data_IF_885517330332
#
_entry.id   IF_885517330332
#
_cell.length_a   1.000
_cell.length_b   1.000
_cell.length_c   1.000
_cell.angle_alpha   90.00
_cell.angle_beta   90.00
_cell.angle_gamma   90.00
#
_symmetry.space_group_name_H-M   'P 1'
#
loop_
_entity.id
_entity.type
_entity.pdbx_description
1 polymer ?
#
# COMPACT_ATOMS: atom_id res chain seq x y z
N UNK A 1 30.81 -60.48 12.07
CA UNK A 1 32.21 -60.50 12.09
C UNK A 1 32.52 -58.57 12.50
N UNK A 2 32.82 -58.60 13.56
CA UNK A 2 33.83 -57.17 13.85
C UNK A 2 32.44 -56.26 14.16
N UNK A 3 32.07 -55.67 15.56
CA UNK A 3 32.19 -55.24 16.27
C UNK A 3 32.65 -53.60 16.35
N UNK A 4 32.63 -52.05 16.21
CA UNK A 4 33.68 -51.38 16.94
C UNK A 4 32.20 -50.17 17.49
N UNK A 5 32.60 -49.67 18.63
CA UNK A 5 32.07 -49.27 19.64
C UNK A 5 32.39 -47.49 19.07
N UNK A 6 31.81 -46.67 19.31
CA UNK A 6 32.57 -44.99 19.77
C UNK A 6 31.66 -44.57 20.39
N UNK A 7 31.91 -43.73 21.65
CA UNK A 7 31.47 -43.23 23.10
C UNK A 7 31.50 -41.90 23.13
N UNK A 8 30.61 -41.31 23.48
CA UNK A 8 30.38 -40.12 23.71
C UNK A 8 31.34 -38.95 24.73
N UNK A 9 31.00 -38.07 24.40
CA UNK A 9 31.09 -37.04 25.75
C UNK A 9 29.76 -35.91 25.66
N UNK A 10 29.12 -35.50 26.50
CA UNK A 10 28.48 -34.99 26.67
C UNK A 10 29.07 -33.33 27.76
N UNK A 11 28.60 -32.13 27.37
CA UNK A 11 29.66 -31.72 28.69
C UNK A 11 28.33 -30.26 28.76
N UNK A 12 27.79 -30.82 29.74
CA UNK A 12 26.86 -29.61 30.21
C UNK A 12 27.71 -28.91 31.45
N UNK A 13 27.71 -27.35 31.34
CA UNK A 13 27.64 -26.09 31.67
C UNK A 13 26.42 -26.11 32.35
N UNK A 14 26.57 -26.21 33.89
CA UNK A 14 25.77 -25.76 34.70
C UNK A 14 26.42 -24.06 35.54
N UNK A 15 25.59 -23.24 35.30
CA UNK A 15 26.63 -22.23 35.89
C UNK A 15 25.24 -21.43 37.00
N UNK A 16 25.85 -21.24 38.04
CA UNK A 16 24.87 -21.02 39.27
C UNK A 16 24.23 -19.75 39.53
N UNK A 17 22.48 -19.75 40.24
CA UNK A 17 21.98 -18.94 40.11
C UNK A 17 22.51 -17.87 41.70
N UNK A 18 23.43 -17.23 41.85
CA UNK A 18 23.65 -16.50 43.27
C UNK A 18 22.76 -14.81 43.30
N UNK A 19 22.16 -15.02 44.24
CA UNK A 19 21.06 -13.81 44.54
C UNK A 19 21.75 -13.30 46.34
N UNK A 20 21.77 -12.63 46.36
CA UNK A 20 21.56 -12.20 48.05
C UNK A 20 21.43 -10.23 47.49
N UNK A 21 20.16 -9.78 49.16
CA UNK A 21 19.50 -9.64 49.74
C UNK A 21 19.04 -8.45 49.89
N UNK A 22 17.58 -9.13 50.53
CA UNK A 22 16.90 -8.15 50.65
C UNK A 22 17.20 -7.43 51.95
N UNK A 23 17.23 -5.51 51.97
CA UNK A 23 17.53 -5.11 53.40
C UNK A 23 15.93 -4.00 53.22
N UNK A 24 15.25 -3.92 54.54
CA UNK A 24 14.87 -2.40 54.85
C UNK A 24 14.82 -3.47 56.11
N UNK A 25 14.31 -2.34 56.87
CA UNK A 25 13.74 -0.47 57.38
C UNK A 25 14.23 0.14 57.38
N UNK A 26 14.20 1.68 57.50
CA UNK A 26 14.73 2.83 58.61
C UNK A 26 13.61 3.94 58.57
N UNK A 27 12.80 3.67 59.16
CA UNK A 27 11.38 4.91 59.34
C UNK A 27 12.32 6.38 60.05
N UNK A 28 12.48 7.59 59.94
CA UNK A 28 12.57 9.11 60.56
C UNK A 28 12.02 9.89 60.03
N UNK A 29 11.52 10.91 61.06
CA UNK A 29 10.47 11.72 60.93
C UNK A 29 9.80 12.72 60.22
N UNK A 30 8.39 12.94 60.16
CA UNK A 30 8.04 13.89 59.40
C UNK A 30 8.03 15.16 59.92
N UNK A 31 8.50 16.33 59.14
CA UNK A 31 8.50 17.96 59.57
C UNK A 31 7.04 18.25 59.71
N UNK A 32 6.41 19.05 60.23
CA UNK A 32 5.46 19.93 60.92
C UNK A 32 5.06 20.40 59.29
N UNK A 33 3.90 20.91 59.39
CA UNK A 33 3.37 21.34 58.21
C UNK A 33 3.78 23.21 58.84
N UNK A 34 4.09 23.66 57.57
CA UNK A 34 3.73 25.59 57.84
C UNK A 34 3.26 25.79 56.83
N UNK A 35 2.02 26.81 57.65
CA UNK A 35 0.93 27.43 56.53
C UNK A 35 1.84 28.66 55.62
N UNK A 36 1.46 28.61 54.48
CA UNK A 36 2.03 29.54 53.60
C UNK A 36 0.22 29.42 52.73
N UNK A 37 0.33 30.95 52.39
CA UNK A 37 -0.61 31.70 51.78
C UNK A 37 -1.19 31.06 50.83
N UNK A 38 -2.33 31.24 50.52
CA UNK A 38 -3.16 30.93 48.93
C UNK A 38 -2.73 32.20 48.63
N UNK A 39 -2.70 31.67 46.87
CA UNK A 39 -2.77 32.87 45.52
C UNK A 39 -3.41 32.92 44.58
N UNK A 40 -4.53 33.64 44.33
CA UNK A 40 -5.12 34.03 43.67
C UNK A 40 -5.95 33.48 42.30
N UNK A 41 -6.97 32.75 42.35
CA UNK A 41 -7.53 32.09 41.44
C UNK A 41 -7.51 33.09 40.19
N UNK A 42 -6.38 32.71 39.40
CA UNK A 42 -6.95 32.82 37.98
C UNK A 42 -7.82 32.50 36.90
N UNK A 43 -8.99 32.74 36.16
CA UNK A 43 -9.33 32.15 35.50
C UNK A 43 -8.57 31.41 34.65
N UNK A 44 -9.51 29.87 34.43
CA UNK A 44 -8.89 29.07 33.36
C UNK A 44 -9.43 29.58 32.32
N UNK A 45 -8.58 29.37 31.53
CA UNK A 45 -8.90 29.80 30.22
C UNK A 45 -9.42 28.51 29.33
N UNK A 46 -10.14 28.39 29.10
CA UNK A 46 -11.02 27.08 28.49
C UNK A 46 -10.10 27.21 27.38
N UNK A 47 -9.15 25.43 26.83
CA UNK A 47 -8.71 25.30 25.66
C UNK A 47 -10.07 25.21 25.17
N UNK A 48 -10.50 26.08 24.00
CA UNK A 48 -10.97 25.91 22.94
C UNK A 48 -10.00 24.54 22.21
N UNK A 49 -10.15 23.29 22.04
CA UNK A 49 -9.53 22.42 21.32
C UNK A 49 -9.84 23.03 19.69
N UNK A 50 -8.42 23.13 18.84
CA UNK A 50 -9.40 23.69 17.41
C UNK A 50 -10.08 22.67 16.89
N UNK A 51 -11.10 23.48 16.19
CA UNK A 51 -11.92 22.59 15.40
C UNK A 51 -11.50 22.42 14.30
N UNK A 52 -11.28 20.63 13.91
CA UNK A 52 -10.84 20.50 12.83
C UNK A 52 -11.04 21.78 11.66
N UNK A 53 -9.67 21.79 10.80
CA UNK A 53 -10.09 22.81 9.89
C UNK A 53 -10.45 22.05 7.88
N UNK A 54 -10.50 22.53 7.20
CA UNK A 54 -12.02 21.63 6.06
C UNK A 54 -11.12 20.92 5.71
N UNK A 55 -11.66 20.48 5.21
CA UNK A 55 -11.67 18.98 4.18
C UNK A 55 -10.80 19.98 2.99
N UNK A 56 -9.79 19.35 2.82
CA UNK A 56 -8.22 19.12 1.85
C UNK A 56 -9.41 19.40 0.29
N UNK A 57 -9.04 20.21 -0.43
CA UNK A 57 -9.62 19.94 -1.92
C UNK A 57 -10.05 18.14 -2.46
N UNK A 58 -10.78 17.57 -3.06
CA UNK A 58 -11.06 16.27 -3.40
C UNK A 58 -9.65 15.93 -3.68
N UNK A 59 -8.98 15.24 -3.08
CA UNK A 59 -7.74 14.64 -3.77
C UNK A 59 -7.98 13.12 -4.54
N UNK A 60 -7.87 13.07 -5.30
CA UNK A 60 -7.64 11.86 -6.69
C UNK A 60 -6.59 11.11 -6.19
N UNK A 61 -6.71 9.97 -6.37
CA UNK A 61 -5.31 8.76 -6.17
C UNK A 61 -5.82 7.83 -7.24
N UNK A 62 -5.23 7.38 -8.44
CA UNK A 62 -5.05 6.92 -8.90
C UNK A 62 -4.20 5.21 -8.83
N UNK A 63 -4.10 4.19 -9.00
CA UNK A 63 -3.60 3.24 -9.12
C UNK A 63 -4.02 2.28 -9.84
N UNK A 64 -3.15 1.96 -11.07
CA UNK A 64 -2.70 1.09 -11.97
C UNK A 64 -2.15 -0.05 -11.54
N UNK A 65 -2.28 -1.47 -11.55
CA UNK A 65 -1.22 -2.63 -11.23
C UNK A 65 -1.16 -3.47 -12.58
N UNK A 66 0.11 -3.09 -13.02
CA UNK A 66 0.82 -4.58 -14.14
C UNK A 66 1.20 -5.76 -13.65
N UNK A 67 0.87 -6.73 -14.48
CA UNK A 67 1.97 -7.93 -14.25
C UNK A 67 3.34 -8.02 -15.05
N UNK A 68 4.26 -8.61 -13.94
CA UNK A 68 5.30 -9.60 -14.03
C UNK A 68 6.43 -8.72 -14.66
N UNK A 69 6.73 -7.81 -14.84
CA UNK A 69 8.13 -7.61 -15.43
C UNK A 69 9.13 -6.36 -14.64
N UNK A 70 10.36 -6.98 -14.25
CA UNK A 70 11.28 -6.05 -13.77
C UNK A 70 11.81 -4.33 -14.39
N UNK A 71 11.94 -3.90 -14.03
CA UNK A 71 11.86 -2.54 -14.50
C UNK A 71 12.85 -2.54 -15.91
N UNK A 72 14.20 -3.15 -15.99
CA UNK A 72 14.89 -3.12 -17.39
C UNK A 72 14.35 -4.30 -18.18
N UNK A 73 13.21 -4.97 -17.89
CA UNK A 73 12.23 -5.61 -18.79
C UNK A 73 10.95 -4.72 -19.14
N UNK A 74 10.21 -4.26 -18.48
CA UNK A 74 9.43 -2.55 -18.95
C UNK A 74 9.78 -1.35 -19.50
N UNK A 75 10.89 -1.22 -19.43
CA UNK A 75 11.48 -0.27 -20.16
C UNK A 75 11.96 -0.53 -21.90
N UNK A 76 11.92 -1.40 -22.04
CA UNK A 76 12.09 -1.99 -23.43
C UNK A 76 10.65 -1.94 -24.33
N UNK A 77 9.91 -1.73 -23.42
CA UNK A 77 8.82 -1.55 -24.34
C UNK A 77 8.24 -0.35 -24.92
N UNK A 78 8.48 0.42 -25.87
CA UNK A 78 8.34 1.94 -26.77
C UNK A 78 7.09 2.60 -25.15
N UNK A 79 6.46 1.99 -25.28
CA UNK A 79 4.86 3.02 -24.66
C UNK A 79 4.89 2.84 -23.17
N UNK A 80 5.87 1.85 -22.51
CA UNK A 80 6.10 2.20 -20.77
C UNK A 80 7.41 3.18 -20.62
N UNK A 81 8.34 3.44 -21.93
CA UNK A 81 9.58 3.94 -21.98
C UNK A 81 8.74 5.31 -21.85
N UNK A 82 8.03 5.95 -22.47
CA UNK A 82 7.66 6.92 -23.26
C UNK A 82 6.95 7.27 -21.86
N UNK A 83 5.96 6.87 -21.10
CA UNK A 83 5.23 7.08 -19.77
C UNK A 83 6.56 6.95 -18.77
N UNK A 84 7.21 6.67 -18.78
CA UNK A 84 8.49 6.45 -17.76
C UNK A 84 9.49 8.06 -18.11
N UNK A 85 9.18 8.14 -18.98
CA UNK A 85 10.16 9.74 -19.94
C UNK A 85 9.36 11.02 -19.37
N UNK A 86 8.07 10.96 -19.60
CA UNK A 86 7.19 11.78 -19.37
C UNK A 86 6.67 12.20 -18.01
N UNK A 87 6.43 10.82 -17.29
CA UNK A 87 6.45 11.30 -15.81
C UNK A 87 7.58 11.09 -14.69
N UNK A 88 7.37 10.72 -13.58
CA UNK A 88 8.55 10.27 -12.23
C UNK A 88 8.65 9.22 -12.40
N UNK A 89 9.96 8.51 -13.16
CA UNK A 89 10.17 7.44 -12.15
C UNK A 89 11.13 6.52 -11.31
N UNK A 90 10.50 6.14 -10.32
CA UNK A 90 11.21 5.46 -9.45
C UNK A 90 12.11 4.14 -9.76
N UNK A 91 13.67 4.46 -9.70
CA UNK A 91 14.57 3.24 -10.34
C UNK A 91 14.71 2.04 -9.07
N UNK A 92 14.58 2.51 -8.10
CA UNK A 92 14.87 1.21 -7.22
C UNK A 92 13.84 0.98 -6.16
N UNK A 93 12.03 0.74 -6.95
CA UNK A 93 11.11 0.22 -6.50
C UNK A 93 11.14 -1.03 -6.38
N UNK A 94 10.84 -1.52 -5.11
CA UNK A 94 10.53 -3.67 -4.90
C UNK A 94 9.15 -4.13 -5.02
N UNK A 95 9.04 -5.12 -5.56
CA UNK A 95 8.34 -6.27 -4.84
C UNK A 95 8.22 -6.54 -3.97
N UNK A 96 7.72 -7.26 -2.81
CA UNK A 96 7.82 -7.67 -1.57
C UNK A 96 7.81 -9.07 -1.80
N UNK A 97 7.16 -9.84 -2.51
CA UNK A 97 6.96 -11.38 -2.57
C UNK A 97 7.01 -11.62 -4.06
N UNK A 98 6.91 -13.28 -3.98
CA UNK A 98 6.81 -14.10 -5.63
C UNK A 98 5.25 -15.21 -5.24
N UNK A 99 4.61 -15.83 -5.82
CA UNK A 99 3.72 -14.93 -7.03
C UNK A 99 2.63 -13.88 -6.55
N UNK A 100 1.85 -13.11 -7.31
CA UNK A 100 1.21 -11.97 -7.64
C UNK A 100 0.22 -11.73 -6.58
N UNK A 101 -0.19 -12.78 -5.70
CA UNK A 101 -1.29 -12.65 -4.96
C UNK A 101 -0.81 -11.67 -3.64
N UNK A 102 0.41 -12.42 -2.98
CA UNK A 102 1.00 -11.99 -1.73
C UNK A 102 1.65 -10.25 -2.28
N UNK A 103 1.87 -9.54 -3.52
CA UNK A 103 1.97 -8.33 -3.46
C UNK A 103 1.37 -7.88 -3.90
N UNK A 104 -0.09 -7.98 -4.26
CA UNK A 104 -1.87 -7.31 -4.16
C UNK A 104 -2.15 -7.50 -2.77
N UNK A 105 -1.64 -8.29 -1.94
CA UNK A 105 -2.38 -8.24 -0.76
C UNK A 105 -1.12 -7.41 0.60
N UNK A 106 0.12 -7.21 -0.30
CA UNK A 106 0.79 -6.40 0.57
C UNK A 106 1.21 -4.78 0.00
N UNK A 107 0.24 -4.39 -1.41
CA UNK A 107 -0.43 -2.80 -1.67
C UNK A 107 -1.79 -2.82 -0.22
N UNK A 108 -2.65 -3.65 -0.50
CA UNK A 108 -3.91 -3.38 0.51
C UNK A 108 -3.83 -3.57 1.89
N UNK A 109 -2.80 -4.20 2.12
CA UNK A 109 -3.31 -4.16 3.67
C UNK A 109 -1.81 -4.34 4.66
N UNK A 110 -0.98 -4.02 3.68
CA UNK A 110 0.27 -4.07 4.56
C UNK A 110 1.10 -5.31 4.60
N UNK A 111 0.86 -6.25 4.62
CA UNK A 111 1.19 -7.78 4.92
C UNK A 111 0.93 -8.68 3.92
N UNK A 112 1.75 -9.52 3.51
CA UNK A 112 1.13 -10.81 2.44
C UNK A 112 0.84 -11.94 3.16
N UNK A 113 0.39 -11.69 3.87
CA UNK A 113 -0.51 -13.01 5.60
C UNK A 113 0.16 -14.50 5.30
N UNK A 114 1.57 -14.17 4.75
CA UNK A 114 2.39 -15.25 4.94
C UNK A 114 1.87 -16.55 3.65
N UNK A 115 1.06 -16.14 2.90
CA UNK A 115 0.52 -16.25 1.47
C UNK A 115 2.09 -16.87 0.36
N UNK A 116 1.98 -17.70 0.11
CA UNK A 116 2.93 -17.92 -0.89
C UNK A 116 2.80 -18.74 -2.50
N UNK A 117 1.41 -18.72 -2.43
CA UNK A 117 0.78 -18.75 -3.62
C UNK A 117 -0.27 -18.32 -4.56
N UNK A 118 -0.86 -18.24 -5.23
CA UNK A 118 -1.62 -17.77 -5.92
C UNK A 118 -3.02 -17.78 -5.82
N UNK A 119 -3.68 -19.21 -4.85
CA UNK A 119 -4.97 -19.64 -4.29
C UNK A 119 -5.89 -18.71 -3.62
N UNK A 120 -7.10 -18.73 -4.04
CA UNK A 120 -8.10 -18.39 -3.03
C UNK A 120 -7.56 -18.36 -1.56
N UNK A 121 -7.82 -17.69 -0.60
CA UNK A 121 -8.04 -17.21 0.67
C UNK A 121 -8.50 -16.60 1.46
N UNK A 122 -9.54 -16.89 2.25
CA UNK A 122 -10.20 -16.20 3.09
C UNK A 122 -9.39 -15.32 4.15
N UNK A 123 -9.27 -13.90 4.46
CA UNK A 123 -8.85 -12.89 5.32
C UNK A 123 -9.87 -12.41 5.82
N UNK A 124 -9.44 -12.23 7.37
CA UNK A 124 -9.96 -10.94 7.75
C UNK A 124 -10.75 -9.92 7.66
N UNK A 125 -11.63 -9.24 7.12
CA UNK A 125 -11.86 -8.52 7.16
C UNK A 125 -11.67 -7.21 7.37
N UNK A 126 -11.22 -6.40 6.56
CA UNK A 126 -9.52 -5.09 7.03
C UNK A 126 -9.38 -4.40 5.23
N UNK A 127 -7.96 -4.28 5.52
CA UNK A 127 -7.46 -3.53 4.49
C UNK A 127 -8.01 -2.12 4.11
N UNK A 128 -7.39 -1.58 3.31
CA UNK A 128 -7.10 -0.37 2.91
C UNK A 128 -9.11 0.43 2.32
N UNK A 129 -9.53 -0.38 1.36
CA UNK A 129 -11.21 -0.58 1.13
C UNK A 129 -11.74 -0.37 2.53
N UNK A 130 -11.88 -1.74 3.55
CA UNK A 130 -12.09 -0.97 4.61
C UNK A 130 -11.90 0.53 5.32
N UNK A 131 -10.96 0.87 5.58
CA UNK A 131 -10.33 1.93 6.25
C UNK A 131 -10.81 3.45 5.25
N UNK A 132 -10.68 3.21 3.78
CA UNK A 132 -11.43 4.12 3.13
C UNK A 132 -13.06 4.12 3.13
N UNK A 133 -13.52 3.10 3.25
CA UNK A 133 -15.29 2.94 3.90
C UNK A 133 -15.36 3.76 5.42
N UNK A 134 -14.48 3.45 6.08
CA UNK A 134 -14.48 3.99 7.57
C UNK A 134 -14.29 5.80 7.76
N UNK A 135 -13.58 5.91 6.97
CA UNK A 135 -13.02 7.60 6.42
C UNK A 135 -14.49 8.11 5.61
N UNK A 136 -15.16 7.37 5.24
CA UNK A 136 -15.79 8.12 4.12
C UNK A 136 -15.45 8.52 3.29
N UNK A 137 -14.61 7.73 2.78
CA UNK A 137 -13.49 8.37 1.52
C UNK A 137 -13.94 7.41 0.23
N UNK A 138 -14.79 7.97 -0.54
CA UNK A 138 -15.62 7.45 -1.85
C UNK A 138 -14.15 6.78 -2.42
N UNK A 139 -14.65 5.37 -2.89
CA UNK A 139 -13.24 4.41 -3.37
C UNK A 139 -14.18 3.33 -4.55
N UNK A 140 -13.55 2.85 -5.63
CA UNK A 140 -13.47 2.30 -6.08
C UNK A 140 -12.17 1.57 -6.85
N UNK A 141 -12.77 0.03 -7.35
CA UNK A 141 -11.66 -1.15 -7.83
C UNK A 141 -12.40 -1.33 -8.55
N UNK A 142 -11.67 -0.74 -10.06
CA UNK A 142 -12.33 -1.32 -11.76
C UNK A 142 -11.59 -2.65 -11.92
N UNK A 143 -12.07 -3.49 -12.50
CA UNK A 143 -11.42 -5.12 -12.90
C UNK A 143 -11.66 -5.02 -14.48
N UNK A 144 -10.69 -5.40 -14.79
CA UNK A 144 -11.02 -5.94 -16.31
C UNK A 144 -11.48 -7.23 -16.77
N UNK A 145 -13.06 -7.47 -17.46
CA UNK A 145 -13.34 -9.04 -17.93
C UNK A 145 -13.86 -9.53 -16.11
N UNK A 146 -14.41 -8.50 -14.78
CA UNK A 146 -15.45 -8.48 -14.29
C UNK A 146 -16.79 -8.44 -14.15
N UNK A 147 -17.77 -9.72 -14.49
CA UNK A 147 -18.70 -9.80 -14.86
C UNK A 147 -20.06 -9.66 -13.93
N UNK A 148 -21.09 -10.04 -14.59
CA UNK A 148 -22.53 -10.65 -13.47
C UNK A 148 -22.27 -11.69 -12.29
N UNK A 149 -21.18 -12.60 -12.89
CA UNK A 149 -20.49 -13.56 -12.05
C UNK A 149 -19.99 -13.05 -10.73
N UNK A 150 -19.74 -11.92 -10.56
CA UNK A 150 -19.12 -10.86 -9.36
C UNK A 150 -17.51 -11.47 -9.26
N UNK A 151 -16.70 -11.27 -8.32
CA UNK A 151 -15.31 -11.64 -8.23
C UNK A 151 -15.04 -13.33 -8.05
N UNK A 152 -15.77 -13.96 -7.74
CA UNK A 152 -15.27 -15.82 -7.27
C UNK A 152 -16.23 -15.83 -8.51
N UNK A 153 -16.63 -15.86 -9.31
CA UNK A 153 -16.77 -16.25 -10.86
C UNK A 153 -16.89 -15.85 -11.81
N UNK A 154 -15.89 -14.92 -11.78
CA UNK A 154 -15.56 -13.87 -12.95
C UNK A 154 -14.75 -14.72 -14.31
N UNK A 155 -14.87 -14.69 -15.09
CA UNK A 155 -13.99 -15.63 -16.15
C UNK A 155 -12.73 -14.68 -16.68
N UNK A 156 -12.01 -15.36 -17.34
CA UNK A 156 -10.80 -14.58 -18.39
C UNK A 156 -11.68 -13.73 -19.32
N UNK A 157 -10.71 -12.14 -19.25
CA UNK A 157 -9.66 -11.87 -18.66
C UNK A 157 -9.83 -11.45 -17.10
N UNK A 158 -10.49 -11.77 -16.18
CA UNK A 158 -10.35 -11.50 -15.34
C UNK A 158 -9.66 -12.86 -14.45
N UNK A 159 -9.00 -12.54 -13.54
CA UNK A 159 -8.04 -12.60 -12.75
C UNK A 159 -8.45 -12.77 -11.33
N UNK A 160 -9.01 -13.25 -10.41
CA UNK A 160 -9.44 -13.44 -8.81
C UNK A 160 -7.87 -12.62 -7.98
N UNK A 161 -6.93 -13.31 -8.33
CA UNK A 161 -5.79 -13.41 -7.46
C UNK A 161 -5.11 -12.01 -7.89
N UNK A 162 -5.71 -10.85 -8.98
CA UNK A 162 -5.36 -9.72 -9.21
C UNK A 162 -6.29 -8.79 -8.36
N UNK A 163 -7.28 -9.11 -7.75
CA UNK A 163 -8.19 -8.77 -7.22
C UNK A 163 -8.43 -8.39 -5.43
N UNK A 164 -7.42 -7.87 -4.43
CA UNK A 164 -7.34 -8.62 -3.32
C UNK A 164 -8.45 -7.99 -2.37
N UNK A 165 -9.24 -7.08 -2.97
CA UNK A 165 -10.65 -6.60 -2.18
C UNK A 165 -11.38 -7.78 -1.94
N UNK A 166 -11.52 -9.12 -2.64
CA UNK A 166 -12.14 -9.87 -2.27
C UNK A 166 -11.80 -11.29 -1.31
N UNK A 167 -10.61 -10.87 -0.89
CA UNK A 167 -10.21 -11.90 -0.28
C UNK A 167 -10.46 -11.63 1.45
N UNK A 168 -10.64 -9.96 1.85
CA UNK A 168 -10.93 -9.32 2.93
C UNK A 168 -12.54 -9.73 3.45
N UNK A 169 -12.51 -10.61 4.23
CA UNK A 169 -14.20 -11.34 4.80
C UNK A 169 -14.80 -12.12 3.55
N UNK A 170 -13.84 -12.84 2.48
CA UNK A 170 -14.24 -13.54 1.90
C UNK A 170 -15.74 -13.32 1.11
N UNK A 171 -15.64 -11.88 0.42
CA UNK A 171 -17.25 -11.67 -0.01
C UNK A 171 -16.22 -10.73 -1.03
N UNK A 172 -17.06 -10.46 -1.92
CA UNK A 172 -16.80 -9.36 -3.11
C UNK A 172 -17.50 -7.64 -2.78
N UNK A 173 -16.54 -6.49 -2.32
CA UNK A 173 -17.63 -5.55 -2.15
C UNK A 173 -18.04 -5.14 -2.75
N UNK A 174 -19.31 -4.45 -3.07
CA UNK A 174 -19.56 -3.54 -3.86
C UNK A 174 -19.26 -2.26 -4.84
N UNK A 175 -17.88 -2.02 -4.19
CA UNK A 175 -17.05 -0.80 -4.52
C UNK A 175 -15.90 -1.84 -6.04
N UNK A 176 -16.42 -3.09 -5.70
CA UNK A 176 -15.57 -3.52 -7.17
C UNK A 176 -16.42 -4.06 -8.45
N UNK A 177 -16.11 -3.35 -9.31
CA UNK A 177 -16.89 -3.01 -10.45
C UNK A 177 -15.67 -3.53 -11.64
N UNK A 178 -16.87 -3.72 -12.87
CA UNK A 178 -16.61 -3.74 -13.96
C UNK A 178 -15.61 -2.70 -14.59
N UNK A 179 -14.41 -2.88 -15.10
CA UNK A 179 -13.46 -1.78 -15.96
C UNK A 179 -14.66 -0.93 -16.97
N UNK A 180 -15.17 -1.43 -17.21
CA UNK A 180 -16.13 -0.69 -18.16
C UNK A 180 -17.05 0.58 -17.72
N UNK A 181 -17.14 0.55 -16.51
CA UNK A 181 -17.10 1.58 -15.56
C UNK A 181 -16.50 3.11 -15.33
N UNK A 182 -15.53 2.59 -15.68
CA UNK A 182 -14.36 3.75 -15.38
C UNK A 182 -14.73 5.11 -16.16
N UNK A 183 -15.04 5.24 -17.32
CA UNK A 183 -15.31 5.97 -18.17
C UNK A 183 -16.84 7.16 -18.15
N UNK A 184 -17.17 6.25 -17.86
CA UNK A 184 -18.35 6.89 -16.83
C UNK A 184 -18.34 7.61 -15.45
N UNK A 185 -17.45 7.01 -14.57
CA UNK A 185 -17.14 7.90 -13.53
C UNK A 185 -15.88 9.41 -13.99
N UNK A 186 -15.11 8.23 -14.37
CA UNK A 186 -14.15 9.87 -15.12
C UNK A 186 -14.53 10.96 -15.25
N UNK A 187 -15.83 10.62 -16.10
CA UNK A 187 -16.49 11.93 -16.76
C UNK A 187 -17.31 12.66 -15.81
N UNK A 188 -17.98 11.96 -14.75
CA UNK A 188 -18.65 12.50 -13.76
C UNK A 188 -18.26 12.66 -12.47
N UNK A 189 -18.44 11.77 -11.39
CA UNK A 189 -18.12 11.85 -10.43
C UNK A 189 -17.34 11.15 -9.93
N UNK A 190 -15.40 11.34 -9.82
CA UNK A 190 -14.80 10.18 -9.92
C UNK A 190 -14.50 10.15 -8.68
N UNK A 191 -14.30 8.99 -8.19
CA UNK A 191 -13.68 8.57 -6.98
C UNK A 191 -12.73 8.83 -6.09
N UNK A 192 -12.54 9.72 -4.51
CA UNK A 192 -11.24 9.87 -4.13
C UNK A 192 -10.07 8.78 -4.18
N UNK A 193 -10.44 7.38 -3.86
CA UNK A 193 -9.61 6.61 -4.65
C UNK A 193 -9.64 5.73 -5.53
N UNK A 194 -9.19 5.18 -6.65
CA UNK A 194 -9.54 4.50 -7.83
C UNK A 194 -8.45 3.43 -7.81
N UNK A 195 -8.57 2.43 -7.91
CA UNK A 195 -7.56 1.25 -7.90
C UNK A 195 -8.22 0.51 -9.35
N UNK A 196 -7.23 0.51 -9.94
CA UNK A 196 -7.12 -0.23 -11.75
C UNK A 196 -6.64 -1.71 -11.76
N UNK A 197 -7.32 -2.40 -12.39
CA UNK A 197 -6.29 -3.63 -12.21
C UNK A 197 -6.94 -4.32 -13.84
N UNK A 198 -6.11 -4.41 -14.67
CA UNK A 198 -5.90 -4.79 -16.02
C UNK A 198 -6.55 -6.13 -16.04
N UNK A 199 -7.38 -6.87 -17.23
CA UNK A 199 -6.83 -8.33 -17.93
C UNK A 199 -5.87 -9.33 -17.87
N UNK A 200 -5.97 -10.53 -17.97
CA UNK A 200 -4.31 -11.25 -17.65
C UNK A 200 -3.67 -10.47 -19.43
N UNK A 201 -4.63 -10.41 -20.42
CA UNK A 201 -3.61 -9.99 -21.07
C UNK A 201 -3.18 -8.53 -21.51
N UNK A 202 -3.95 -7.69 -21.22
CA UNK A 202 -3.61 -6.10 -20.58
C UNK A 202 -2.60 -6.00 -19.50
N UNK A 203 -2.48 -6.47 -18.57
CA UNK A 203 -1.84 -6.17 -16.95
C UNK A 203 -0.31 -6.76 -17.71
N UNK A 204 0.01 -7.77 -18.79
CA UNK A 204 0.80 -8.04 -19.25
C UNK A 204 1.39 -9.26 -18.71
N UNK A 205 0.91 -10.47 -18.41
CA UNK A 205 0.96 -11.25 -17.92
C UNK A 205 0.51 -12.57 -18.80
N UNK A 206 0.25 -12.79 -19.65
CA UNK A 206 -0.21 -13.63 -20.63
C UNK A 206 0.02 -12.99 -22.03
N UNK A 207 -0.11 -11.57 -22.18
CA UNK A 207 0.38 -10.88 -23.46
C UNK A 207 1.97 -10.18 -23.53
N UNK A 208 2.54 -10.05 -24.79
CA UNK A 208 3.65 -9.47 -24.30
C UNK A 208 3.50 -7.61 -24.70
N UNK A 209 4.66 -7.19 -23.63
CA UNK A 209 4.66 -5.77 -23.26
C UNK A 209 4.18 -4.58 -24.38
N UNK A 210 4.34 -5.32 -26.06
CA UNK A 210 3.98 -4.59 -27.00
C UNK A 210 2.96 -4.83 -27.28
N UNK A 211 2.11 -5.55 -26.63
CA UNK A 211 0.45 -5.38 -26.72
C UNK A 211 -0.10 -4.50 -25.54
N UNK A 212 0.24 -4.79 -24.21
CA UNK A 212 -0.44 -3.97 -23.04
C UNK A 212 0.38 -2.85 -22.87
N UNK A 213 1.42 -2.55 -23.87
CA UNK A 213 2.19 -0.91 -23.11
C UNK A 213 0.83 -0.20 -24.06
N UNK A 214 0.74 -0.01 -25.44
CA UNK A 214 -0.28 1.01 -25.74
C UNK A 214 -1.48 0.78 -25.15
N UNK A 215 -1.95 0.06 -24.70
CA UNK A 215 -3.30 -0.48 -23.99
C UNK A 215 -3.16 0.63 -22.87
N UNK A 216 -2.24 0.80 -21.61
CA UNK A 216 -1.99 1.29 -20.48
C UNK A 216 -1.94 2.64 -20.96
N UNK A 217 -0.69 3.21 -21.77
CA UNK A 217 -0.55 4.52 -22.66
C UNK A 217 -1.88 5.21 -22.78
N UNK A 218 -2.60 4.13 -23.42
CA UNK A 218 -4.72 4.72 -23.88
C UNK A 218 -5.21 4.78 -22.73
N UNK A 219 -5.10 3.86 -21.67
CA UNK A 219 -5.76 4.29 -20.42
C UNK A 219 -5.20 5.39 -19.39
N UNK A 220 -4.13 5.63 -19.52
CA UNK A 220 -3.07 6.67 -18.87
C UNK A 220 -3.75 7.83 -19.54
N UNK A 221 -3.73 8.04 -20.76
CA UNK A 221 -4.32 8.79 -21.28
C UNK A 221 -5.67 9.70 -20.87
N UNK A 222 -6.58 8.71 -20.90
CA UNK A 222 -7.92 8.77 -20.39
C UNK A 222 -7.72 9.44 -19.06
N UNK A 223 -6.99 8.75 -17.75
CA UNK A 223 -6.71 9.31 -16.40
C UNK A 223 -6.78 10.80 -16.67
N UNK A 224 -5.42 10.53 -17.23
CA UNK A 224 -5.00 12.64 -17.28
C UNK A 224 -5.67 13.08 -18.07
N UNK A 225 -6.37 13.26 -19.07
CA UNK A 225 -7.78 14.19 -19.31
C UNK A 225 -8.65 14.41 -18.58
N UNK A 226 -9.07 13.84 -17.49
CA UNK A 226 -9.99 14.34 -15.85
C UNK A 226 -10.30 15.15 -15.58
N UNK A 227 -11.10 15.75 -15.19
CA UNK A 227 -11.43 16.55 -14.53
C UNK A 227 -10.79 16.32 -13.35
N UNK A 228 -10.89 15.38 -12.54
CA UNK A 228 -10.17 14.59 -11.12
C UNK A 228 -8.61 14.54 -11.46
N UNK A 229 -8.05 14.24 -12.59
CA UNK A 229 -6.51 14.40 -12.92
C UNK A 229 -6.05 16.30 -12.50
N UNK A 230 -6.74 17.11 -13.31
CA UNK A 230 -6.41 18.61 -12.92
C UNK A 230 -6.64 19.03 -11.77
N UNK A 231 -7.83 18.63 -10.93
CA UNK A 231 -7.65 19.13 -9.71
C UNK A 231 -6.61 17.77 -8.76
N UNK A 232 -5.63 18.21 -9.09
CA UNK A 232 -4.47 17.72 -8.27
C UNK A 232 -4.29 16.11 -8.02
N UNK A 233 -4.41 15.66 -8.86
CA UNK A 233 -4.63 13.99 -8.68
C UNK A 233 -3.14 13.41 -9.17
N UNK A 234 -3.25 12.55 -8.94
CA UNK A 234 -2.14 11.74 -8.56
C UNK A 234 -2.12 10.36 -9.29
N UNK A 235 -1.46 10.06 -10.26
CA UNK A 235 -1.00 8.25 -10.69
C UNK A 235 -0.40 7.14 -10.37
N UNK A 236 -0.25 6.19 -9.94
CA UNK A 236 0.75 5.55 -9.78
C UNK A 236 0.45 4.07 -10.45
N UNK A 237 1.46 4.12 -11.22
CA UNK A 237 1.70 2.85 -12.34
C UNK A 237 2.51 1.96 -11.77
N UNK A 238 2.12 0.97 -11.43
CA UNK A 238 3.32 -0.25 -10.54
C UNK A 238 2.94 -1.59 -10.95
N UNK A 239 4.10 -2.15 -10.81
CA UNK A 239 4.42 -3.58 -11.44
C UNK A 239 4.22 -4.31 -10.25
N UNK A 240 3.21 -5.49 -9.75
CA UNK A 240 3.31 -6.36 -8.69
C UNK A 240 3.88 -7.25 -8.47
N UNK A 241 4.96 -8.14 -9.29
CA UNK A 241 6.38 -8.55 -9.18
C UNK A 241 7.05 -8.55 -10.23
N UNK A 242 8.49 -9.17 -10.35
CA UNK A 242 9.52 -9.28 -11.37
C UNK A 242 9.06 -10.27 -12.16
N UNK A 243 10.33 -10.48 -12.87
CA UNK A 243 10.64 -11.20 -14.08
C UNK A 243 10.85 -12.37 -13.67
N UNK A 244 11.50 -13.11 -12.42
CA UNK A 244 12.00 -13.90 -11.63
C UNK A 244 13.22 -13.47 -11.79
N UNK A 245 14.02 -12.32 -12.46
CA UNK A 245 15.32 -12.39 -12.53
C UNK A 245 15.58 -11.20 -11.24
N UNK A 246 14.90 -10.56 -11.47
CA UNK A 246 14.92 -9.16 -10.41
C UNK A 246 13.49 -8.71 -10.02
N UNK A 247 13.87 -8.15 -8.44
CA UNK A 247 12.41 -7.72 -8.03
C UNK A 247 12.37 -6.52 -8.10
N UNK A 248 13.29 -5.34 -8.38
CA UNK A 248 12.92 -3.80 -9.04
C UNK A 248 12.16 -4.18 -10.24
N UNK A 249 10.83 -3.26 -10.01
CA UNK A 249 9.87 -3.21 -11.08
C UNK A 249 9.79 -1.89 -11.12
N UNK A 250 8.74 -1.55 -12.37
CA UNK A 250 8.26 -0.01 -12.59
C UNK A 250 7.49 0.88 -11.42
N UNK A 251 7.80 1.59 -11.17
CA UNK A 251 6.89 2.62 -10.45
C UNK A 251 7.11 4.18 -11.16
N UNK A 252 5.90 4.50 -11.90
CA UNK A 252 5.90 5.43 -12.16
C UNK A 252 4.46 6.45 -11.55
N UNK A 253 5.30 7.46 -11.67
CA UNK A 253 4.41 8.48 -10.44
C UNK A 253 4.19 9.51 -11.97
N UNK A 254 2.84 9.99 -11.94
CA UNK A 254 2.43 10.65 -12.65
C UNK A 254 1.87 11.82 -11.66
N UNK A 255 1.77 13.34 -11.47
CA UNK A 255 0.99 14.46 -10.87
C UNK A 255 0.65 15.34 -11.62
N UNK A 256 -0.09 15.84 -11.43
CA UNK A 256 -0.57 17.41 -12.17
C UNK A 256 0.16 18.17 -12.44
N UNK A 257 0.93 18.68 -11.29
CA UNK A 257 1.93 19.34 -10.50
C UNK A 257 3.81 19.34 -10.53
N UNK A 258 4.23 18.10 -11.22
CA UNK A 258 5.18 18.05 -11.15
C UNK A 258 5.47 17.44 -12.46
N UNK A 259 7.08 17.78 -12.85
CA UNK A 259 7.78 17.22 -14.19
C UNK A 259 8.08 15.91 -13.49
N UNK A 260 8.06 15.10 -15.38
CA UNK A 260 9.03 13.96 -15.00
C UNK A 260 10.51 14.00 -14.27
N UNK A 261 10.93 13.02 -13.45
CA UNK A 261 12.45 12.81 -13.17
C UNK A 261 12.53 11.43 -12.97
N UNK A 262 13.93 11.30 -13.00
CA UNK A 262 14.03 9.87 -12.29
C UNK A 262 14.73 9.82 -10.61
N UNK A 263 13.96 9.04 -9.77
CA UNK A 263 13.99 9.01 -8.34
C UNK A 263 14.90 7.64 -7.89
N UNK A 264 16.19 7.73 -7.33
CA UNK A 264 16.78 6.64 -6.71
C UNK A 264 16.63 6.37 -5.28
N UNK A 265 15.33 6.36 -4.55
CA UNK A 265 14.77 6.40 -3.33
C UNK A 265 14.36 4.47 -3.29
N UNK A 266 14.70 4.18 -1.88
CA UNK A 266 14.72 2.87 -1.91
C UNK A 266 12.96 2.53 -1.24
N UNK A 267 12.37 2.26 -2.42
CA UNK A 267 10.37 1.59 -2.34
C UNK A 267 10.24 0.24 -2.84
N UNK A 268 9.13 0.62 -1.92
CA UNK A 268 7.95 -1.24 -2.23
C UNK A 268 6.63 -1.14 -1.76
N UNK A 269 5.95 -2.13 -1.79
CA UNK A 269 4.47 -2.21 -1.94
C UNK A 269 4.19 -1.77 -1.15
N UNK A 270 5.06 -1.51 0.54
CA UNK A 270 4.68 -0.57 1.72
C UNK A 270 4.64 0.56 1.69
N UNK A 271 5.58 0.91 1.08
CA UNK A 271 6.11 2.70 0.94
C UNK A 271 4.87 3.02 -0.35
N UNK A 272 4.04 2.12 -0.93
CA UNK A 272 3.19 3.09 -1.87
C UNK A 272 1.96 3.13 -1.31
N UNK A 273 1.60 2.16 -0.47
CA UNK A 273 0.39 1.87 0.56
C UNK A 273 0.40 2.99 1.66
N UNK A 274 1.69 3.62 2.20
CA UNK A 274 1.58 4.28 3.19
C UNK A 274 2.08 5.88 2.58
N UNK A 275 2.15 5.74 1.51
CA UNK A 275 1.86 6.93 0.67
C UNK A 275 0.11 7.33 0.26
N UNK A 276 -0.15 6.64 0.22
CA UNK A 276 -1.92 6.73 -0.11
C UNK A 276 -2.64 6.71 1.76
N UNK A 277 -2.32 5.91 2.71
CA UNK A 277 -2.93 6.15 3.75
C UNK A 277 -2.21 7.50 3.80
N UNK A 278 -1.69 7.91 3.96
CA UNK A 278 -0.92 9.60 4.64
C UNK A 278 -1.91 10.74 3.73
N UNK A 279 -2.11 10.24 2.16
CA UNK A 279 -2.61 10.90 1.68
C UNK A 279 -4.19 11.78 1.98
N UNK A 280 -4.96 10.24 2.52
CA UNK A 280 -6.04 10.05 2.77
C UNK A 280 -6.38 10.48 4.59
N UNK A 281 -5.12 10.63 5.07
CA UNK A 281 -5.26 10.95 6.84
C UNK A 281 -5.38 9.88 7.48
N UNK A 282 -5.23 8.41 6.91
CA UNK A 282 -5.55 6.91 7.21
C UNK A 282 -4.12 6.53 8.30
N UNK A 283 -4.56 5.74 9.18
CA UNK A 283 -3.59 4.69 9.85
C UNK A 283 -2.91 4.05 9.40
N UNK A 284 -1.55 4.25 9.38
CA UNK A 284 -0.93 2.93 8.48
C UNK A 284 -1.13 1.39 8.61
N UNK A 285 -1.43 0.90 7.52
CA UNK A 285 -1.53 -0.86 7.62
C UNK A 285 -0.25 -1.16 7.84
N UNK A 286 -0.16 -2.79 8.58
CA UNK A 286 0.98 -3.81 8.82
C UNK A 286 2.11 -3.11 8.65
N UNK A 287 2.55 -3.99 7.48
CA UNK A 287 4.22 -3.20 7.41
C UNK A 287 4.41 -1.73 6.68
N UNK A 288 3.06 -1.17 6.04
CA UNK A 288 3.59 0.57 5.90
C UNK A 288 3.63 1.24 6.87
N UNK A 289 3.44 1.06 8.16
CA UNK A 289 3.86 1.47 9.23
C UNK A 289 5.29 2.10 9.46
N UNK A 290 5.84 0.89 9.59
CA UNK A 290 7.87 1.14 9.25
C UNK A 290 8.12 1.72 7.82
N UNK A 291 7.67 1.59 7.13
CA UNK A 291 7.90 2.29 5.36
C UNK A 291 8.00 3.68 5.22
N UNK A 292 9.37 3.52 4.30
CA UNK A 292 9.61 5.15 4.12
C UNK A 292 8.03 5.48 2.58
N UNK A 293 7.27 6.64 2.93
CA UNK A 293 6.57 6.74 2.35
C UNK A 293 6.93 7.84 0.77
N UNK A 294 6.24 7.47 0.08
CA UNK A 294 6.56 8.02 -1.64
C UNK A 294 6.24 9.66 -1.63
N UNK A 295 6.73 10.09 -0.27
CA UNK A 295 6.56 12.12 -0.23
C UNK A 295 6.70 12.94 -1.14
N UNK A 296 8.62 12.20 -1.37
CA UNK A 296 9.25 13.31 -2.71
C UNK A 296 8.81 12.80 -3.97
N UNK A 297 8.18 11.70 -4.43
CA UNK A 297 7.35 11.71 -5.62
C UNK A 297 6.22 12.28 -5.89
N UNK A 298 5.89 13.30 -4.87
CA UNK A 298 4.16 13.47 -4.67
C UNK A 298 4.73 15.45 -4.57
N UNK A 299 3.54 16.25 -5.03
CA UNK A 299 3.20 17.38 -4.35
C UNK A 299 3.39 17.35 -2.81
N UNK A 300 3.85 18.29 -2.32
CA UNK A 300 3.80 18.47 -0.81
C UNK A 300 2.23 18.72 -0.41
N UNK A 301 1.95 18.53 0.22
CA UNK A 301 0.15 18.46 0.67
C UNK A 301 0.25 20.15 1.70
N UNK A 302 -0.49 20.75 1.01
CA UNK A 302 -1.02 22.23 1.01
C UNK A 302 -2.13 21.87 2.24
N UNK A 303 -1.90 22.26 3.79
CA UNK A 303 -2.53 22.42 4.61
C UNK A 303 -3.15 23.34 5.02
#
# INVERSE_FOLDING_TARGET
MRTLFGASILTALVVACISPATTSPSASPVPAASSAASPATSPSAKIVLPTASPVTAPQHVFVIVMENSSLATALRAPSISALAAKYTLATNYRAVSSPSLPNYLALTSGSTWGITDDAYHVLPAGGLGAQLTAAGVSWRAYMEGLTSAGCLGSPYPYALKHNPFAYYGGSCPANVVPLDALDGDLARDTPSFVWITPGLCHDGHDCALAEAGPWLEGLVARIVASSAWRDHGALFVVWDEGDGRSSVVPLIVATADLAGRSVGGAYDHYSLLAAIEDRFGLSRLGAAKDARPLTDLLPPQTR
#
